data_IF_341067872160
#
_entry.id   IF_341067872160
#
_cell.length_a   1.000
_cell.length_b   1.000
_cell.length_c   1.000
_cell.angle_alpha   90.00
_cell.angle_beta   90.00
_cell.angle_gamma   90.00
#
_symmetry.space_group_name_H-M   'P 1'
#
loop_
_entity.id
_entity.type
_entity.pdbx_description
1 polymer ?
#
# COMPACT_ATOMS: atom_id res chain seq x y z
N UNK A 1 0.45 -15.31 22.65
CA UNK A 1 0.52 -13.68 22.75
C UNK A 1 -1.08 -13.42 23.57
N UNK A 2 -1.57 -12.75 24.46
CA UNK A 2 -3.00 -12.79 24.64
C UNK A 2 -3.19 -11.72 23.46
N UNK A 3 -4.65 -12.16 22.64
CA UNK A 3 -5.26 -11.49 21.78
C UNK A 3 -6.19 -10.71 22.58
N UNK A 4 -5.88 -9.43 22.80
CA UNK A 4 -6.53 -8.62 23.41
C UNK A 4 -8.07 -8.05 22.79
N UNK A 5 -8.87 -8.41 23.76
CA UNK A 5 -10.85 -8.02 23.35
C UNK A 5 -10.31 -6.07 23.16
N UNK A 6 -9.87 -5.73 22.91
CA UNK A 6 -10.20 -4.20 22.65
C UNK A 6 -9.63 -3.95 21.55
N UNK A 7 -10.11 -2.87 20.70
CA UNK A 7 -9.50 -2.12 19.62
C UNK A 7 -8.46 -0.94 19.42
N UNK A 8 -7.71 -0.28 18.85
CA UNK A 8 -7.12 0.38 18.80
C UNK A 8 -7.65 2.07 18.85
N UNK A 9 -8.99 2.16 18.39
CA UNK A 9 -9.60 3.36 18.95
C UNK A 9 -10.40 3.56 20.45
N UNK A 10 -10.66 2.08 21.14
CA UNK A 10 -10.76 2.23 22.35
C UNK A 10 -9.55 2.64 23.39
N UNK A 11 -8.59 2.08 23.10
CA UNK A 11 -7.54 2.52 23.63
C UNK A 11 -6.69 3.84 22.99
N UNK A 12 -7.40 4.50 22.12
CA UNK A 12 -6.89 5.54 22.00
C UNK A 12 -6.01 5.96 20.84
N UNK A 13 -5.55 5.03 20.41
CA UNK A 13 -4.88 4.92 19.06
C UNK A 13 -5.68 5.52 17.90
N UNK A 14 -4.81 6.00 16.97
CA UNK A 14 -5.57 6.62 15.77
C UNK A 14 -4.44 6.11 14.42
N UNK A 15 -4.41 6.08 13.31
CA UNK A 15 -3.52 5.83 11.85
C UNK A 15 -3.34 7.01 12.09
N UNK A 16 -1.75 7.27 11.70
CA UNK A 16 -0.97 8.72 11.20
C UNK A 16 -1.46 8.43 9.81
N UNK A 17 -1.22 9.66 9.31
CA UNK A 17 -0.71 10.39 7.96
C UNK A 17 0.42 9.68 7.48
N UNK A 18 0.56 9.27 6.13
CA UNK A 18 1.66 9.38 5.42
C UNK A 18 2.54 10.42 5.69
N UNK A 19 2.56 11.11 5.61
CA UNK A 19 3.48 12.63 5.60
C UNK A 19 3.91 13.19 7.35
N UNK A 20 3.86 12.04 8.83
CA UNK A 20 4.22 12.04 9.63
C UNK A 20 5.63 11.59 9.65
N UNK A 21 6.15 11.58 10.90
CA UNK A 21 7.33 11.23 10.83
C UNK A 21 7.59 9.70 10.87
N UNK A 22 7.78 8.97 10.40
CA UNK A 22 8.58 7.39 10.29
C UNK A 22 9.50 7.42 10.77
N UNK A 23 9.28 5.90 11.79
CA UNK A 23 10.40 5.32 12.17
C UNK A 23 11.35 4.38 11.07
N UNK A 24 10.74 4.55 9.76
CA UNK A 24 11.71 3.52 8.73
C UNK A 24 10.37 3.08 7.76
N UNK A 25 10.90 2.44 6.41
CA UNK A 25 10.18 2.03 5.89
C UNK A 25 9.78 0.34 5.76
N UNK A 26 9.10 -0.29 5.47
CA UNK A 26 8.93 -1.89 5.08
C UNK A 26 8.99 -2.22 3.61
N UNK A 27 9.95 -2.56 3.19
CA UNK A 27 10.21 -3.21 1.78
C UNK A 27 9.97 -5.12 1.62
N UNK A 28 9.99 -5.32 0.70
CA UNK A 28 9.59 -7.08 0.87
C UNK A 28 10.54 -6.93 -0.95
N UNK A 29 11.61 -7.75 -1.08
CA UNK A 29 12.39 -8.18 -2.31
C UNK A 29 11.60 -8.91 -3.27
N UNK A 30 11.26 -8.21 -4.47
CA UNK A 30 10.80 -8.76 -5.63
C UNK A 30 10.91 -10.14 -6.10
N UNK A 31 10.17 -11.18 -5.86
CA UNK A 31 10.61 -12.71 -6.57
C UNK A 31 10.14 -13.60 -7.59
N UNK A 32 8.40 -12.85 -6.99
CA UNK A 32 7.15 -13.55 -7.87
C UNK A 32 7.39 -13.77 -9.32
N UNK A 33 7.23 -15.16 -10.01
CA UNK A 33 7.57 -14.68 -11.49
C UNK A 33 6.62 -14.07 -12.33
N UNK A 34 5.10 -14.39 -11.80
CA UNK A 34 4.15 -13.68 -12.52
C UNK A 34 3.76 -12.24 -12.05
N UNK A 35 4.58 -11.46 -11.34
CA UNK A 35 4.26 -10.18 -11.19
C UNK A 35 5.77 -9.10 -11.40
N UNK A 36 6.65 -9.94 -11.51
CA UNK A 36 8.48 -9.51 -11.78
C UNK A 36 8.95 -10.19 -12.89
N UNK A 37 8.53 -11.06 -13.87
CA UNK A 37 9.15 -11.55 -14.38
C UNK A 37 10.13 -12.66 -13.99
N UNK A 38 10.79 -13.85 -14.78
CA UNK A 38 11.35 -14.92 -14.89
C UNK A 38 12.88 -14.52 -13.63
N UNK A 39 13.02 -13.28 -13.98
CA UNK A 39 14.30 -12.93 -13.11
C UNK A 39 14.28 -11.76 -12.13
N UNK A 40 13.21 -11.35 -12.33
CA UNK A 40 12.55 -10.05 -11.21
C UNK A 40 13.76 -8.92 -11.96
N UNK A 41 14.80 -8.93 -12.43
CA UNK A 41 16.06 -7.93 -12.56
C UNK A 41 15.76 -6.69 -12.67
N UNK A 42 14.51 -6.75 -13.49
CA UNK A 42 14.11 -4.77 -13.89
C UNK A 42 13.54 -4.41 -12.73
N UNK A 43 13.10 -5.34 -11.58
CA UNK A 43 11.98 -5.00 -11.01
C UNK A 43 12.88 -4.50 -9.72
N UNK A 44 13.83 -5.80 -9.44
CA UNK A 44 15.19 -5.50 -8.25
C UNK A 44 15.83 -4.35 -8.74
N UNK A 45 16.30 -3.95 -9.95
CA UNK A 45 16.87 -2.84 -10.36
C UNK A 45 16.07 -1.48 -9.50
N UNK A 46 14.92 -1.42 -9.70
CA UNK A 46 13.70 -0.31 -9.66
C UNK A 46 13.82 -0.37 -7.90
N UNK A 47 13.12 -1.41 -7.08
CA UNK A 47 13.39 -1.34 -5.92
C UNK A 47 15.02 -0.90 -4.85
N UNK A 48 15.97 -1.39 -5.68
CA UNK A 48 17.41 -0.95 -5.20
C UNK A 48 17.10 0.78 -5.71
N UNK A 49 16.80 1.28 -6.22
CA UNK A 49 16.99 2.50 -6.40
C UNK A 49 15.95 3.39 -5.39
N UNK A 50 15.03 2.69 -5.42
CA UNK A 50 13.68 3.53 -4.74
C UNK A 50 14.58 3.46 -2.92
N UNK A 51 14.87 1.93 -2.70
CA UNK A 51 15.96 2.00 -1.17
C UNK A 51 16.65 2.62 -1.23
N UNK A 52 17.52 2.99 -2.10
CA UNK A 52 18.21 3.95 -2.29
C UNK A 52 17.90 5.74 -1.80
N UNK A 53 17.16 6.07 -2.51
CA UNK A 53 16.01 7.22 -2.39
C UNK A 53 15.93 6.97 -1.17
N UNK A 54 15.22 6.57 -0.48
CA UNK A 54 14.55 6.32 1.15
C UNK A 54 15.86 6.36 1.89
N UNK A 55 16.66 5.74 2.31
CA UNK A 55 17.38 5.76 2.83
C UNK A 55 18.57 6.98 2.95
N UNK A 56 18.18 7.94 2.38
CA UNK A 56 18.86 9.41 2.37
C UNK A 56 18.06 9.97 3.74
N UNK A 57 16.62 9.51 3.86
CA UNK A 57 15.74 10.33 5.13
C UNK A 57 15.28 9.39 6.44
N UNK A 58 15.51 7.95 5.56
CA UNK A 58 14.55 6.82 7.01
C UNK A 58 15.64 5.20 6.70
N UNK A 59 15.77 4.65 8.17
CA UNK A 59 16.37 3.40 7.72
C UNK A 59 15.17 2.21 6.65
N UNK A 60 15.39 1.14 6.12
CA UNK A 60 14.89 0.30 5.77
C UNK A 60 14.62 -1.29 5.70
N UNK A 61 13.30 -1.57 6.22
CA UNK A 61 13.38 -2.98 6.96
C UNK A 61 12.97 -3.85 5.38
N UNK A 62 13.87 -4.67 5.38
CA UNK A 62 14.09 -5.11 3.64
C UNK A 62 13.35 -6.86 4.05
N UNK A 63 12.53 -7.77 3.83
CA UNK A 63 11.92 -8.87 3.94
C UNK A 63 12.57 -9.47 2.64
N UNK A 64 13.40 -10.61 2.68
CA UNK A 64 13.40 -11.59 1.73
C UNK A 64 13.35 -13.03 2.03
N UNK A 65 13.01 -13.73 1.01
CA UNK A 65 12.78 -15.13 1.05
C UNK A 65 13.78 -15.59 1.15
N UNK A 66 14.27 -17.02 1.60
CA UNK A 66 15.34 -17.44 1.34
C UNK A 66 15.75 -17.89 -0.11
N UNK A 67 15.95 -17.98 -1.29
CA UNK A 67 15.80 -17.84 -2.30
C UNK A 67 15.98 -16.48 -3.27
N UNK A 68 16.17 -15.42 -2.54
CA UNK A 68 16.59 -14.13 -3.02
C UNK A 68 17.49 -13.62 -1.64
N UNK A 69 17.57 -14.23 -0.87
CA UNK A 69 17.98 -13.58 0.22
C UNK A 69 19.37 -12.98 0.67
N UNK A 70 20.63 -13.76 -0.62
CA UNK A 70 21.94 -13.57 -0.19
C UNK A 70 22.08 -12.46 -1.46
N UNK A 71 20.94 -12.13 -2.22
CA UNK A 71 20.86 -10.72 -3.48
C UNK A 71 20.54 -9.55 -2.17
N UNK A 72 19.84 -9.81 -1.35
CA UNK A 72 19.11 -8.30 -0.40
C UNK A 72 20.02 -8.25 0.15
N UNK A 73 21.22 -9.16 0.82
CA UNK A 73 22.02 -9.06 1.59
C UNK A 73 23.14 -8.46 0.96
N UNK A 74 23.59 -8.99 -0.01
CA UNK A 74 24.65 -8.34 -1.07
C UNK A 74 24.30 -6.68 -1.19
N UNK A 75 23.21 -6.78 -1.89
CA UNK A 75 22.91 -5.25 -1.63
C UNK A 75 22.71 -4.16 -0.43
N UNK A 76 22.41 -4.66 0.73
CA UNK A 76 22.49 -3.96 1.99
C UNK A 76 23.79 -3.14 2.12
N UNK A 77 24.76 -4.94 2.11
CA UNK A 77 26.29 -4.32 2.06
C UNK A 77 27.00 -3.30 1.23
N UNK A 78 26.67 -3.73 0.03
CA UNK A 78 27.03 -2.21 -0.76
C UNK A 78 26.70 -1.32 -0.66
N UNK A 79 25.40 -0.99 0.00
CA UNK A 79 24.83 0.34 0.56
C UNK A 79 25.52 0.37 1.76
N UNK A 80 25.66 -0.29 2.71
CA UNK A 80 26.75 0.38 3.89
C UNK A 80 27.71 0.71 3.56
N UNK A 81 28.65 0.29 2.79
CA UNK A 81 30.16 0.68 2.56
C UNK A 81 30.11 1.62 1.54
N UNK A 82 29.44 1.90 0.61
CA UNK A 82 28.75 2.90 -0.37
C UNK A 82 28.44 4.54 0.20
N UNK A 83 27.89 4.19 1.60
CA UNK A 83 27.46 5.40 2.55
C UNK A 83 27.89 5.02 3.87
N UNK A 84 29.08 4.60 4.15
CA UNK A 84 29.55 4.07 5.51
C UNK A 84 29.72 5.44 6.23
N UNK A 85 30.37 6.72 5.83
CA UNK A 85 30.77 7.63 6.76
C UNK A 85 29.69 8.49 6.68
N UNK A 86 28.42 8.48 5.88
CA UNK A 86 27.20 9.64 5.70
C UNK A 86 26.18 8.59 7.03
N UNK A 87 26.46 7.14 7.05
CA UNK A 87 25.55 6.36 8.13
C UNK A 87 25.99 6.90 9.52
N UNK A 88 27.60 6.55 9.83
CA UNK A 88 28.30 6.79 10.96
C UNK A 88 27.69 8.27 11.45
N UNK A 89 27.53 9.48 10.65
CA UNK A 89 27.00 10.46 10.79
C UNK A 89 25.55 11.32 10.83
N UNK A 90 24.63 10.31 11.00
CA UNK A 90 23.13 10.13 10.66
C UNK A 90 22.63 10.80 9.35
N UNK A 91 23.77 10.69 7.99
CA UNK A 91 23.12 11.42 7.21
C UNK A 91 22.63 10.77 5.92
N UNK A 92 22.70 9.29 6.66
CA UNK A 92 22.03 8.45 5.78
C UNK A 92 21.78 6.97 6.62
N UNK A 93 20.85 6.29 6.28
CA UNK A 93 20.00 5.60 7.10
C UNK A 93 20.57 3.88 6.52
N UNK A 94 20.20 2.67 7.47
CA UNK A 94 21.14 1.82 6.53
C UNK A 94 19.92 0.95 6.54
N UNK A 95 19.88 -0.24 4.90
CA UNK A 95 18.95 -1.10 5.08
C UNK A 95 19.30 -2.44 5.71
N UNK A 96 18.36 -2.71 6.62
CA UNK A 96 17.97 -4.19 7.21
C UNK A 96 17.52 -4.81 6.47
N UNK A 97 18.59 -6.12 6.24
CA UNK A 97 17.59 -7.56 5.90
C UNK A 97 17.57 -8.32 6.63
N UNK A 98 16.33 -8.94 6.21
CA UNK A 98 15.80 -10.38 7.24
C UNK A 98 15.24 -11.09 6.22
N UNK A 99 15.40 -12.51 6.87
CA UNK A 99 14.82 -13.51 6.21
C UNK A 99 13.05 -13.70 6.65
N UNK A 100 12.35 -13.59 5.56
CA UNK A 100 10.67 -14.09 5.98
C UNK A 100 10.28 -14.39 4.18
N UNK A 101 9.70 -15.92 4.25
CA UNK A 101 8.93 -16.12 3.14
C UNK A 101 7.74 -15.25 2.87
N UNK A 102 7.23 -14.84 1.54
CA UNK A 102 6.06 -14.52 1.33
C UNK A 102 5.70 -14.89 -0.54
N UNK A 103 4.55 -14.72 -0.08
CA UNK A 103 4.29 -15.12 -2.41
C UNK A 103 4.00 -14.08 -3.06
N UNK A 104 4.39 -12.40 -2.50
CA UNK A 104 4.60 -11.38 -3.55
C UNK A 104 5.45 -10.45 -2.83
N UNK A 105 5.94 -9.65 -3.40
CA UNK A 105 6.55 -8.48 -2.72
C UNK A 105 5.74 -7.04 -2.48
N UNK A 106 4.31 -7.16 -2.33
CA UNK A 106 3.60 -5.90 -2.09
C UNK A 106 3.12 -5.70 -0.47
N UNK A 107 4.16 -4.69 0.02
CA UNK A 107 3.87 -4.46 1.88
C UNK A 107 3.50 -3.30 1.67
N UNK A 108 3.02 -2.65 1.17
CA UNK A 108 1.67 -2.06 1.14
C UNK A 108 0.92 -2.39 1.86
N UNK A 109 0.55 -3.16 1.03
CA UNK A 109 -1.09 -4.31 1.53
C UNK A 109 -1.39 -5.03 1.61
N UNK A 110 0.15 -5.79 2.46
CA UNK A 110 0.16 -7.26 3.31
C UNK A 110 0.93 -6.75 4.61
N UNK A 111 1.91 -5.73 5.17
CA UNK A 111 2.31 -5.45 5.95
C UNK A 111 1.06 -5.00 6.85
N UNK A 112 1.49 -4.63 8.57
CA UNK A 112 0.74 -4.33 8.96
C UNK A 112 0.62 -2.86 9.15
N UNK A 113 -0.74 -2.20 9.19
CA UNK A 113 -1.06 -1.48 9.35
C UNK A 113 -0.96 -0.22 10.90
N UNK A 114 0.49 0.73 10.80
CA UNK A 114 0.27 0.93 12.40
C UNK A 114 -0.61 2.15 12.65
N UNK A 115 -0.93 2.34 13.88
CA UNK A 115 -1.63 3.33 14.34
C UNK A 115 -1.10 3.50 15.95
N UNK A 116 -1.30 4.81 16.53
CA UNK A 116 -0.38 6.11 17.56
C UNK A 116 -1.34 6.17 18.62
N UNK A 117 -0.46 6.20 19.40
CA UNK A 117 -0.71 7.35 20.50
C UNK A 117 0.72 8.31 21.38
N UNK A 118 0.09 9.08 21.48
CA UNK A 118 1.40 10.06 21.69
C UNK A 118 2.76 9.24 20.90
N UNK A 119 3.57 8.79 21.92
CA UNK A 119 5.25 8.26 21.21
C UNK A 119 5.28 6.45 21.31
N UNK A 120 3.84 5.89 21.61
CA UNK A 120 3.68 4.40 21.71
C UNK A 120 3.07 4.09 20.04
N UNK A 121 3.36 2.90 19.36
CA UNK A 121 3.31 2.55 18.36
C UNK A 121 3.19 1.45 18.48
N UNK A 122 1.47 1.07 17.83
CA UNK A 122 1.59 -0.46 17.37
C UNK A 122 0.58 -0.73 16.20
N UNK A 123 0.68 -2.04 15.47
CA UNK A 123 0.27 -2.92 14.63
C UNK A 123 -1.43 -3.38 14.69
N UNK A 124 -1.88 -3.13 13.48
CA UNK A 124 -3.03 -4.01 13.15
C UNK A 124 -3.05 -4.64 12.07
N UNK A 125 -3.10 -5.74 12.18
CA UNK A 125 -3.32 -7.49 11.46
C UNK A 125 -4.62 -6.88 10.90
N UNK A 126 -4.78 -7.56 9.26
CA UNK A 126 -5.98 -7.78 8.25
C UNK A 126 -5.92 -8.98 7.87
N UNK A 127 -7.14 -9.34 7.42
CA UNK A 127 -6.59 -10.76 6.90
C UNK A 127 -6.36 -10.28 5.09
N UNK A 128 -5.36 -10.68 4.77
CA UNK A 128 -5.02 -10.50 3.03
C UNK A 128 -5.51 -11.68 2.22
N UNK A 129 -6.05 -11.39 1.44
CA UNK A 129 -6.71 -12.72 0.04
C UNK A 129 -6.12 -12.25 -0.89
N UNK A 130 -5.18 -11.39 -1.22
CA UNK A 130 -4.30 -11.42 -2.93
C UNK A 130 -5.61 -10.75 -3.86
N UNK A 131 -6.24 -9.43 -2.77
CA UNK A 131 -7.25 -8.52 -3.44
C UNK A 131 -8.59 -8.76 -4.01
N UNK A 132 -8.89 -10.38 -3.76
CA UNK A 132 -10.22 -10.45 -3.74
C UNK A 132 -10.46 -11.93 -3.75
N UNK A 133 -9.41 -12.73 -3.09
CA UNK A 133 -9.35 -14.45 -2.79
C UNK A 133 -10.32 -15.64 -3.83
N UNK A 134 -11.26 -16.23 -3.95
CA UNK A 134 -11.58 -16.81 -4.84
C UNK A 134 -12.35 -16.25 -6.07
N UNK A 135 -13.12 -14.69 -5.93
CA UNK A 135 -14.00 -14.35 -6.42
C UNK A 135 -12.74 -13.42 -7.83
N UNK A 136 -12.01 -12.52 -7.43
CA UNK A 136 -10.90 -12.21 -8.25
C UNK A 136 -9.73 -11.42 -8.18
N UNK A 137 -9.30 -12.61 -6.83
CA UNK A 137 -7.56 -12.48 -6.62
C UNK A 137 -6.80 -12.75 -7.56
N UNK A 138 -6.01 -12.05 -7.75
CA UNK A 138 -4.52 -12.19 -8.54
C UNK A 138 -3.96 -13.37 -8.61
N UNK A 139 -3.76 -14.36 -7.24
CA UNK A 139 -2.91 -14.93 -7.42
C UNK A 139 -3.59 -16.16 -6.28
N UNK A 140 -3.83 -17.35 -6.32
CA UNK A 140 -3.60 -18.75 -6.21
C UNK A 140 -3.66 -19.03 -4.95
N UNK A 141 -2.74 -18.63 -4.07
CA UNK A 141 -2.05 -18.94 -2.90
C UNK A 141 -1.61 -17.30 -1.94
N UNK A 142 -2.04 -17.13 -1.33
CA UNK A 142 -1.69 -15.79 -0.28
C UNK A 142 -1.45 -15.70 1.11
N UNK A 143 -1.34 -17.22 1.34
CA UNK A 143 -1.04 -17.43 3.06
C UNK A 143 0.20 -17.10 3.72
N UNK A 144 1.50 -17.02 2.93
CA UNK A 144 2.60 -16.41 3.38
C UNK A 144 2.45 -14.41 3.52
N UNK A 145 1.63 -13.89 2.55
CA UNK A 145 1.24 -12.88 2.74
C UNK A 145 0.23 -12.45 3.75
N UNK A 146 -0.54 -13.09 4.20
CA UNK A 146 -1.71 -13.07 5.06
C UNK A 146 -0.88 -13.39 6.06
N UNK A 147 0.07 -14.25 6.57
CA UNK A 147 0.82 -13.93 7.69
C UNK A 147 1.97 -12.88 8.08
N UNK A 148 2.22 -12.39 6.80
CA UNK A 148 3.32 -11.35 7.05
C UNK A 148 3.15 -10.40 8.07
N UNK A 149 2.01 -9.71 8.23
CA UNK A 149 2.13 -8.42 9.04
C UNK A 149 2.38 -8.81 10.85
N UNK A 150 1.53 -10.39 10.73
CA UNK A 150 1.65 -11.11 12.58
C UNK A 150 3.30 -10.94 12.77
N UNK A 151 4.09 -11.77 11.73
CA UNK A 151 4.87 -12.23 11.82
C UNK A 151 6.12 -10.69 12.08
N UNK A 152 5.76 -9.78 11.22
CA UNK A 152 7.02 -8.60 10.87
C UNK A 152 6.55 -7.65 12.54
N UNK A 153 5.25 -7.40 12.86
CA UNK A 153 4.95 -7.40 14.33
C UNK A 153 5.27 -8.08 15.74
N UNK A 154 5.52 -9.81 15.31
CA UNK A 154 6.02 -10.42 16.45
C UNK A 154 7.57 -10.02 16.50
N UNK A 155 8.29 -9.90 14.96
CA UNK A 155 9.79 -9.52 14.72
C UNK A 155 10.48 -8.63 15.64
N UNK A 156 9.67 -7.50 15.31
CA UNK A 156 9.68 -6.02 15.52
C UNK A 156 9.09 -6.08 17.28
N UNK A 157 8.28 -6.49 18.15
CA UNK A 157 8.04 -6.78 19.26
C UNK A 157 7.08 -5.31 18.98
N UNK A 158 6.11 -5.03 18.33
CA UNK A 158 4.98 -4.15 18.13
C UNK A 158 3.77 -5.23 18.38
N UNK A 159 3.20 -4.64 19.65
CA UNK A 159 1.77 -5.05 20.09
C UNK A 159 0.98 -4.88 18.79
N UNK A 160 0.33 -6.13 18.52
CA UNK A 160 -0.75 -6.38 17.10
C UNK A 160 -1.84 -6.51 17.86
N UNK A 161 -3.26 -6.00 17.26
CA UNK A 161 -4.25 -5.64 17.18
C UNK A 161 -4.80 -6.81 16.09
N UNK A 162 -5.20 -8.01 16.31
CA UNK A 162 -5.72 -8.55 15.27
C UNK A 162 -7.33 -8.52 14.66
N UNK A 163 -7.81 -7.59 13.55
CA UNK A 163 -8.29 -7.54 12.77
C UNK A 163 -9.30 -8.59 12.07
N UNK A 164 -8.58 -9.64 11.89
CA UNK A 164 -9.23 -10.62 10.93
C UNK A 164 -10.37 -11.24 11.45
N UNK A 165 -11.54 -11.46 10.93
CA UNK A 165 -11.46 -12.02 9.34
C UNK A 165 -11.80 -10.95 8.73
N UNK A 166 -11.78 -9.64 9.53
CA UNK A 166 -11.77 -8.34 7.86
C UNK A 166 -10.49 -8.07 7.19
N UNK A 167 -11.25 -8.27 5.83
CA UNK A 167 -10.14 -8.09 4.70
C UNK A 167 -9.82 -6.73 4.24
N UNK A 168 -8.68 -6.03 4.51
CA UNK A 168 -8.19 -4.59 4.14
C UNK A 168 -7.12 -4.88 3.47
N UNK A 169 -6.68 -3.94 2.78
CA UNK A 169 -5.07 -4.00 2.33
C UNK A 169 -4.98 -2.39 2.15
N UNK A 170 -3.75 -1.93 3.01
CA UNK A 170 -3.19 -0.66 3.09
C UNK A 170 -2.87 0.27 1.83
N UNK A 171 -3.27 -0.31 0.74
CA UNK A 171 -3.75 0.49 -0.35
C UNK A 171 -5.01 1.42 -0.83
N UNK A 172 -5.80 -0.11 -0.03
CA UNK A 172 -7.43 0.51 0.19
C UNK A 172 -7.82 1.55 0.46
N UNK A 173 -7.16 2.03 1.79
CA UNK A 173 -7.01 3.42 2.55
C UNK A 173 -5.91 4.33 2.40
N UNK A 174 -6.52 5.80 2.90
CA UNK A 174 -5.88 7.06 2.84
C UNK A 174 -5.86 7.87 4.14
N UNK A 175 -5.32 7.78 5.33
CA UNK A 175 -5.40 8.91 6.27
C UNK A 175 -5.03 10.31 6.38
N UNK A 176 -5.53 11.33 7.03
CA UNK A 176 -4.98 12.26 7.25
C UNK A 176 -4.60 12.55 8.37
N UNK A 177 -4.15 11.77 9.17
CA UNK A 177 -4.15 11.72 10.76
C UNK A 177 -4.96 12.21 11.84
N UNK A 178 -6.07 12.93 11.25
CA UNK A 178 -6.77 14.07 11.66
C UNK A 178 -8.35 13.40 12.39
N UNK A 179 -8.50 12.50 12.04
CA UNK A 179 -9.37 11.40 12.43
C UNK A 179 -10.68 11.50 10.85
N UNK A 180 -9.52 11.64 9.24
CA UNK A 180 -10.30 11.79 8.01
C UNK A 180 -9.59 10.64 7.36
N UNK A 181 -10.85 9.41 6.75
CA UNK A 181 -9.78 8.56 5.89
C UNK A 181 -10.40 8.79 4.52
N UNK A 182 -9.84 8.67 3.40
CA UNK A 182 -10.58 8.28 1.99
C UNK A 182 -10.35 6.70 1.46
N UNK A 183 -11.73 6.28 1.06
CA UNK A 183 -11.67 4.82 0.61
C UNK A 183 -12.30 4.97 -0.54
N UNK A 184 -11.99 4.09 -1.85
CA UNK A 184 -13.31 3.75 -3.06
C UNK A 184 -14.12 2.89 -2.73
N UNK A 185 -15.22 3.21 -3.28
CA UNK A 185 -16.68 2.18 -3.19
C UNK A 185 -16.28 1.05 -4.27
N UNK A 186 -15.67 1.28 -5.07
CA UNK A 186 -14.93 0.05 -5.90
C UNK A 186 -14.17 -1.13 -5.34
N UNK A 187 -13.34 -0.70 -4.23
CA UNK A 187 -12.70 -1.81 -3.61
C UNK A 187 -13.44 -1.76 -2.51
N UNK A 188 -13.59 -1.46 -1.83
CA UNK A 188 -14.54 -1.97 0.10
C UNK A 188 -15.68 -2.40 -0.34
N UNK A 189 -16.39 -2.21 -1.34
CA UNK A 189 -17.82 -2.94 -1.58
C UNK A 189 -17.74 -3.84 -2.52
N UNK A 190 -16.49 -4.11 -3.03
CA UNK A 190 -16.87 -5.56 -4.23
C UNK A 190 -16.64 -6.86 -3.51
N UNK A 191 -17.00 -8.05 -4.35
CA UNK A 191 -17.35 -9.38 -3.60
C UNK A 191 -15.65 -10.02 -2.82
N UNK A 192 -15.42 -9.21 -3.47
CA UNK A 192 -13.89 -9.95 -3.62
C UNK A 192 -12.82 -9.61 -1.87
N UNK A 193 -14.31 -8.59 -1.03
CA UNK A 193 -13.59 -8.40 0.26
C UNK A 193 -14.80 -9.10 1.20
N UNK A 194 -15.93 -8.09 1.76
CA UNK A 194 -16.59 -8.34 2.99
C UNK A 194 -17.82 -8.95 2.70
N UNK A 195 -18.28 -9.48 1.75
CA UNK A 195 -19.61 -8.93 0.93
C UNK A 195 -20.63 -9.16 2.03
N UNK A 196 -20.50 -9.77 3.14
CA UNK A 196 -21.33 -10.37 4.17
C UNK A 196 -21.96 -8.66 4.97
N UNK A 197 -20.89 -7.54 4.89
CA UNK A 197 -21.04 -6.07 5.59
C UNK A 197 -21.69 -5.56 4.53
N UNK A 198 -22.49 -4.57 4.96
CA UNK A 198 -23.06 -3.15 4.78
C UNK A 198 -22.14 -2.48 4.82
N UNK A 199 -22.06 -1.28 3.92
CA UNK A 199 -21.33 0.24 3.94
C UNK A 199 -21.23 0.67 4.98
N UNK A 200 -22.34 0.72 6.19
CA UNK A 200 -22.10 1.40 7.59
C UNK A 200 -21.27 0.58 8.43
N UNK A 201 -21.13 -0.94 8.37
CA UNK A 201 -20.68 -2.18 8.93
C UNK A 201 -19.29 -2.06 8.69
N UNK A 202 -18.76 -1.93 7.01
CA UNK A 202 -17.33 -1.30 7.00
C UNK A 202 -16.90 -0.32 7.87
N UNK A 203 -17.57 1.04 7.52
CA UNK A 203 -17.19 1.84 8.32
C UNK A 203 -16.87 2.22 9.83
N UNK A 204 -17.97 0.98 11.04
CA UNK A 204 -17.64 0.77 12.06
C UNK A 204 -16.45 0.34 12.31
N UNK A 205 -15.66 -0.97 11.36
CA UNK A 205 -14.61 -1.50 11.30
C UNK A 205 -13.31 -0.51 11.22
N UNK A 206 -14.15 0.01 9.88
CA UNK A 206 -12.76 0.78 9.99
C UNK A 206 -12.69 2.19 11.02
N UNK A 207 -13.37 2.86 11.74
CA UNK A 207 -13.50 3.54 12.90
C UNK A 207 -12.59 3.02 14.23
N UNK A 208 -13.14 1.53 14.06
CA UNK A 208 -12.44 0.97 15.35
C UNK A 208 -11.33 0.11 15.37
N UNK A 209 -10.67 0.15 13.85
CA UNK A 209 -9.12 -0.16 13.95
C UNK A 209 -8.26 0.89 13.73
N UNK A 210 -8.76 2.07 13.16
CA UNK A 210 -8.26 3.22 12.96
C UNK A 210 -8.16 3.90 13.76
N UNK A 211 -9.54 4.57 14.31
CA UNK A 211 -9.42 5.58 15.42
C UNK A 211 -9.82 7.05 14.79
N UNK A 212 -10.47 6.57 13.61
CA UNK A 212 -11.18 7.32 11.93
C UNK A 212 -12.60 7.95 12.71
N UNK A 213 -12.66 9.09 11.87
CA UNK A 213 -14.39 9.85 12.29
C UNK A 213 -14.88 9.98 11.39
N UNK A 214 -14.64 10.60 9.92
CA UNK A 214 -15.23 10.77 9.01
C UNK A 214 -14.61 9.42 7.80
N UNK A 215 -15.20 9.11 6.90
CA UNK A 215 -15.08 8.08 6.34
C UNK A 215 -15.69 8.83 4.91
N UNK A 216 -15.23 8.97 4.27
CA UNK A 216 -14.64 9.97 2.59
C UNK A 216 -15.04 8.66 1.49
N UNK A 217 -16.21 8.39 0.88
CA UNK A 217 -15.77 7.02 -0.22
C UNK A 217 -15.94 8.22 -1.67
N UNK A 218 -14.66 7.50 -2.25
CA UNK A 218 -14.81 7.78 -3.36
C UNK A 218 -15.35 7.12 -4.62
N UNK A 219 -16.41 7.15 -5.43
CA UNK A 219 -17.14 6.38 -6.85
C UNK A 219 -16.06 5.44 -6.83
N UNK A 220 -14.42 5.93 -7.26
CA UNK A 220 -13.86 5.00 -8.25
C UNK A 220 -12.24 5.49 -8.02
N UNK A 221 -11.44 4.55 -8.77
CA UNK A 221 -9.97 4.60 -8.70
C UNK A 221 -9.01 5.02 -9.90
N UNK A 222 -7.95 3.93 -9.66
CA UNK A 222 -7.37 3.94 -11.70
C UNK A 222 -8.02 2.79 -12.47
N UNK A 223 -8.78 3.15 -13.98
CA UNK A 223 -9.45 2.26 -14.83
C UNK A 223 -8.08 1.21 -14.85
N UNK A 224 -8.71 -0.16 -14.73
CA UNK A 224 -7.85 -1.27 -14.76
C UNK A 224 -7.44 -1.36 -13.84
N UNK A 225 -7.28 -1.11 -12.44
CA UNK A 225 -6.71 -1.31 -11.72
C UNK A 225 -7.54 -2.81 -10.82
N UNK A 226 -6.45 -3.67 -11.19
CA UNK A 226 -6.45 -5.28 -10.77
C UNK A 226 -6.88 -5.42 -9.63
N UNK A 227 -6.25 -4.36 -8.53
CA UNK A 227 -6.73 -4.76 -6.82
C UNK A 227 -8.71 -3.88 -6.60
N UNK A 228 -9.29 -3.34 -7.55
CA UNK A 228 -10.37 -3.38 -7.29
C UNK A 228 -10.14 -1.80 -7.15
N UNK A 229 -9.21 -1.36 -7.58
CA UNK A 229 -9.60 0.15 -7.90
C UNK A 229 -9.28 1.17 -6.48
N UNK A 230 -7.86 0.59 -5.46
CA UNK A 230 -7.46 1.09 -4.72
C UNK A 230 -6.95 2.94 -4.44
N UNK A 231 -7.62 3.52 -3.89
CA UNK A 231 -7.65 4.76 -2.98
C UNK A 231 -5.69 5.24 -3.41
N UNK A 232 -4.68 4.78 -2.98
CA UNK A 232 -3.80 5.24 -3.20
C UNK A 232 -2.43 5.56 -4.91
N UNK A 233 -4.08 4.61 -5.30
CA UNK A 233 -3.75 4.81 -6.94
C UNK A 233 -4.52 6.49 -7.24
N UNK A 234 -5.34 6.74 -6.85
CA UNK A 234 -6.20 7.69 -7.45
C UNK A 234 -6.27 8.99 -6.69
N UNK A 235 -5.44 9.01 -4.89
CA UNK A 235 -6.36 10.38 -3.96
C UNK A 235 -5.49 9.98 -3.22
N UNK A 236 -4.54 10.67 -3.11
CA UNK A 236 -3.75 10.67 -1.68
C UNK A 236 -3.22 12.03 -0.43
N UNK A 237 -3.59 12.51 0.47
CA UNK A 237 -3.37 12.81 1.46
C UNK A 237 -1.77 13.67 1.60
N UNK A 238 -1.92 15.13 1.02
CA UNK A 238 -0.47 15.54 1.44
C UNK A 238 -0.13 16.59 2.40
N UNK A 239 -0.85 16.74 3.05
CA UNK A 239 -1.19 17.47 4.44
C UNK A 239 -2.69 17.54 4.69
N UNK A 240 -2.86 17.69 6.52
CA UNK A 240 -4.12 17.88 6.43
C UNK A 240 -5.46 18.89 5.52
N UNK A 241 -6.23 18.49 5.19
CA UNK A 241 -7.38 19.38 4.38
C UNK A 241 -6.58 19.38 3.08
N UNK A 242 -5.46 19.06 2.50
CA UNK A 242 -4.98 18.95 0.97
C UNK A 242 -4.88 17.67 0.46
N UNK A 243 -5.30 17.40 -0.79
CA UNK A 243 -5.12 16.17 -1.44
C UNK A 243 -4.90 16.22 -2.72
N UNK A 244 -4.05 15.31 -3.34
CA UNK A 244 -4.03 14.94 -4.63
C UNK A 244 -4.56 14.04 -5.41
N UNK A 245 -5.14 14.39 -6.59
CA UNK A 245 -6.03 13.26 -7.23
C UNK A 245 -5.39 13.43 -8.52
N UNK A 246 -5.42 12.05 -9.42
CA UNK A 246 -5.03 11.80 -10.49
C UNK A 246 -5.79 12.14 -11.76
N UNK A 247 -5.39 12.66 -12.25
CA UNK A 247 -6.10 13.66 -13.11
C UNK A 247 -5.65 13.37 -14.53
N UNK A 248 -6.39 13.40 -15.48
CA UNK A 248 -6.47 13.52 -17.38
C UNK A 248 -7.11 14.99 -17.99
N UNK A 249 -6.85 15.56 -18.84
CA UNK A 249 -7.76 16.38 -19.72
C UNK A 249 -8.02 15.82 -20.54
N UNK A 250 -7.69 15.06 -21.02
CA UNK A 250 -8.12 14.19 -22.14
C UNK A 250 -9.64 13.55 -21.99
N UNK A 251 -10.70 13.58 -22.09
CA UNK A 251 -12.18 13.53 -22.35
C UNK A 251 -12.17 12.03 -22.31
N UNK A 252 -11.35 11.64 -23.74
CA UNK A 252 -12.05 10.38 -24.30
C UNK A 252 -10.88 9.33 -23.91
N UNK A 253 -10.10 9.57 -22.82
CA UNK A 253 -9.83 8.55 -21.48
C UNK A 253 -10.50 8.26 -20.39
N UNK A 254 -10.93 6.44 -20.42
CA UNK A 254 -11.95 6.50 -19.13
C UNK A 254 -12.08 6.92 -18.01
N UNK A 255 -10.66 7.07 -17.76
CA UNK A 255 -10.26 8.17 -16.62
C UNK A 255 -10.49 9.18 -16.11
N UNK A 256 -10.89 10.31 -17.28
CA UNK A 256 -11.58 11.17 -17.00
C UNK A 256 -13.16 11.25 -16.10
N UNK A 257 -13.92 10.39 -16.77
CA UNK A 257 -15.00 10.54 -16.54
C UNK A 257 -14.88 9.80 -14.54
N UNK A 258 -13.93 8.79 -14.33
CA UNK A 258 -13.48 8.53 -13.00
C UNK A 258 -13.20 9.38 -12.14
N UNK A 259 -12.11 10.23 -12.69
CA UNK A 259 -11.53 11.10 -11.68
C UNK A 259 -12.63 12.59 -11.58
N UNK A 260 -13.32 12.42 -12.77
CA UNK A 260 -14.55 13.64 -12.14
C UNK A 260 -15.10 13.59 -11.44
N UNK A 261 -15.51 12.29 -11.42
CA UNK A 261 -16.94 11.80 -10.70
C UNK A 261 -15.90 11.71 -8.71
N UNK A 262 -14.79 11.49 -8.44
CA UNK A 262 -14.12 11.37 -7.18
C UNK A 262 -13.99 13.29 -6.97
N UNK A 263 -13.72 14.19 -8.01
CA UNK A 263 -13.58 15.18 -7.79
C UNK A 263 -14.40 15.74 -7.48
N UNK A 264 -15.95 15.70 -7.74
CA UNK A 264 -17.21 15.93 -7.27
C UNK A 264 -17.74 15.93 -5.80
N UNK A 265 -17.16 14.46 -5.53
CA UNK A 265 -17.15 13.90 -3.82
C UNK A 265 -16.46 14.89 -3.50
N UNK A 266 -15.02 15.44 -3.39
CA UNK A 266 -14.07 16.11 -2.29
C UNK A 266 -14.48 17.62 -2.77
N UNK A 267 -15.14 18.24 -3.96
CA UNK A 267 -15.77 19.45 -3.65
C UNK A 267 -16.62 19.83 -2.83
N UNK A 268 -17.53 18.36 -2.50
CA UNK A 268 -19.00 18.81 -1.71
C UNK A 268 -18.87 18.21 -0.26
N UNK A 269 -17.92 17.24 -0.03
CA UNK A 269 -17.03 16.90 1.62
C UNK A 269 -16.41 17.96 2.14
N UNK A 270 -15.60 17.71 3.29
CA UNK A 270 -15.12 18.37 4.12
C UNK A 270 -14.25 17.03 4.86
N UNK A 271 -12.86 17.38 5.45
CA UNK A 271 -12.48 16.66 6.47
C UNK A 271 -13.31 16.35 7.72
N UNK A 272 -12.90 15.33 9.04
CA UNK A 272 -13.32 15.42 10.24
C UNK A 272 -13.15 16.36 11.00
N UNK A 273 -12.82 17.64 10.48
CA UNK A 273 -12.41 18.71 11.43
C UNK A 273 -13.22 20.13 10.82
N UNK A 274 -14.21 19.73 9.80
CA UNK A 274 -14.66 20.59 8.64
C UNK A 274 -14.31 21.42 7.73
N UNK A 275 -13.12 21.40 7.30
CA UNK A 275 -12.81 21.77 6.36
C UNK A 275 -12.74 21.64 5.29
N UNK A 276 -12.99 22.22 4.24
CA UNK A 276 -12.99 21.83 2.51
C UNK A 276 -11.60 21.59 2.29
N UNK A 277 -11.65 20.92 1.18
CA UNK A 277 -10.90 20.35 0.73
C UNK A 277 -10.20 21.43 -0.27
N UNK A 278 -8.13 20.94 -0.27
CA UNK A 278 -7.73 22.10 -1.44
C UNK A 278 -6.99 20.77 -2.89
N UNK A 279 -7.83 20.30 -3.64
CA UNK A 279 -7.56 19.20 -4.40
C UNK A 279 -6.46 19.94 -5.36
N UNK A 280 -5.46 19.11 -5.48
CA UNK A 280 -4.03 19.43 -6.93
C UNK A 280 -4.48 17.89 -7.40
N UNK A 281 -4.88 18.83 -8.48
CA UNK A 281 -4.64 17.95 -9.83
C UNK A 281 -3.27 17.21 -10.27
N UNK A 282 -2.88 15.57 -10.13
CA UNK A 282 -1.78 15.53 -10.94
C UNK A 282 -1.64 14.90 -11.87
N UNK A 283 -1.16 14.96 -12.72
CA UNK A 283 -1.82 14.03 -14.25
C UNK A 283 -1.06 12.96 -14.13
N UNK A 284 -1.98 11.89 -14.50
CA UNK A 284 -1.50 10.10 -14.81
C UNK A 284 -0.69 10.45 -16.19
N UNK A 285 0.09 9.37 -16.70
CA UNK A 285 0.86 9.07 -18.02
C UNK A 285 -0.10 9.72 -19.06
N UNK A 286 0.40 10.43 -19.98
CA UNK A 286 -0.23 11.06 -21.00
C UNK A 286 -1.11 9.94 -22.20
N UNK A 287 0.59 9.13 -22.50
CA UNK A 287 -0.46 7.53 -23.06
C UNK A 287 -0.39 6.87 -21.81
N UNK A 288 -1.43 5.93 -22.02
CA UNK A 288 -1.61 4.28 -21.28
C UNK A 288 -0.23 3.69 -21.48
N UNK A 289 0.20 3.26 -20.26
CA UNK A 289 1.46 2.34 -19.83
C UNK A 289 0.75 1.30 -20.26
N UNK A 290 1.44 -0.10 -21.20
CA UNK A 290 0.61 -1.00 -21.81
C UNK A 290 1.84 -1.87 -21.88
N UNK A 291 1.81 -3.40 -21.59
CA UNK A 291 2.54 -4.50 -21.35
C UNK A 291 2.61 -4.49 -22.90
N UNK A 292 4.05 -4.80 -23.27
CA UNK A 292 4.83 -4.96 -24.30
C UNK A 292 4.74 -6.71 -24.61
N UNK A 293 5.10 -7.14 -25.77
CA UNK A 293 5.14 -8.57 -25.66
C UNK A 293 6.59 -9.38 -25.04
N UNK A 294 7.06 -8.14 -24.64
CA UNK A 294 8.18 -8.79 -24.24
C UNK A 294 8.48 -9.08 -22.53
N UNK A 295 7.30 -7.94 -22.13
CA UNK A 295 6.83 -8.53 -20.96
C UNK A 295 5.84 -9.38 -20.77
N UNK A 296 5.28 -9.47 -21.49
CA UNK A 296 3.91 -10.58 -21.55
C UNK A 296 4.55 -12.22 -21.34
N UNK A 297 5.89 -11.79 -22.27
CA UNK A 297 6.62 -13.72 -23.02
C UNK A 297 7.62 -13.72 -21.38
N UNK A 298 7.73 -12.65 -20.68
CA UNK A 298 8.77 -12.49 -19.44
C UNK A 298 8.13 -13.18 -18.22
N UNK A 299 6.73 -13.47 -18.20
CA UNK A 299 5.69 -14.12 -17.11
C UNK A 299 6.03 -15.53 -17.14
N UNK A 300 5.50 -15.77 -15.52
CA UNK A 300 5.40 -16.89 -15.52
C UNK A 300 4.16 -17.17 -14.24
N UNK A 301 3.29 -17.58 -15.16
CA UNK A 301 1.81 -17.82 -14.19
C UNK A 301 1.41 -18.90 -13.15
N UNK A 302 1.18 -19.30 -12.36
CA UNK A 302 1.10 -20.66 -11.73
C UNK A 302 -0.33 -20.95 -12.34
N UNK A 303 -0.61 -22.22 -11.92
CA UNK A 303 -2.05 -22.88 -12.17
C UNK A 303 -3.34 -21.91 -11.62
N UNK A 304 -4.19 -21.68 -12.27
CA UNK A 304 -5.26 -20.85 -11.79
C UNK A 304 -5.04 -19.06 -11.91
N UNK A 305 -3.85 -18.66 -11.82
CA UNK A 305 -3.52 -17.16 -12.35
C UNK A 305 -4.12 -16.98 -13.63
N UNK A 306 -4.91 -15.32 -13.80
CA UNK A 306 -4.82 -15.15 -15.09
C UNK A 306 -3.78 -14.33 -15.99
N UNK A 307 -3.67 -15.13 -17.25
CA UNK A 307 -2.70 -14.74 -18.22
C UNK A 307 -2.70 -13.01 -18.45
N UNK A 308 -1.41 -12.28 -18.64
CA UNK A 308 -1.53 -11.10 -19.31
C UNK A 308 -1.47 -11.15 -20.72
N UNK A 309 -2.08 -10.18 -21.58
CA UNK A 309 -2.01 -10.11 -22.81
C UNK A 309 -1.39 -8.54 -22.78
N UNK A 310 -0.82 -8.88 -24.45
CA UNK A 310 -0.14 -7.66 -25.04
C UNK A 310 -0.75 -6.56 -25.39
N UNK A 311 -0.59 -5.09 -24.98
CA UNK A 311 -1.02 -3.95 -25.08
C UNK A 311 -2.28 -3.76 -23.58
N UNK A 312 -2.53 -4.36 -22.72
CA UNK A 312 -2.96 -4.34 -21.66
C UNK A 312 -2.90 -3.37 -21.15
N UNK A 313 -3.14 -2.01 -20.42
CA UNK A 313 -3.10 -1.56 -20.37
C UNK A 313 -3.05 -1.62 -18.78
N UNK A 314 -2.09 -1.31 -18.06
CA UNK A 314 -1.33 -0.86 -16.25
C UNK A 314 -2.19 0.36 -15.59
N UNK A 315 -2.64 -0.27 -14.75
CA UNK A 315 -3.22 1.26 -13.57
C UNK A 315 -2.02 2.12 -12.98
N UNK A 316 -1.15 2.71 -14.07
CA UNK A 316 -0.39 3.87 -13.87
C UNK A 316 -0.86 4.59 -13.64
N UNK A 317 -0.29 5.24 -12.26
CA UNK A 317 -0.39 6.43 -11.33
C UNK A 317 0.85 7.38 -11.01
N UNK A 318 0.77 8.47 -11.08
CA UNK A 318 1.82 9.27 -9.79
C UNK A 318 1.31 9.75 -8.77
N UNK A 319 -0.01 9.33 -8.22
CA UNK A 319 -0.22 9.31 -6.73
C UNK A 319 -0.07 8.12 -6.00
N UNK A 320 0.15 7.07 -6.35
CA UNK A 320 0.90 6.30 -5.64
C UNK A 320 2.01 6.28 -5.83
N UNK A 321 2.50 7.78 -4.87
CA UNK A 321 3.68 7.64 -4.15
C UNK A 321 3.98 7.34 -2.63
N UNK A 322 5.51 7.34 -2.15
CA UNK A 322 5.90 7.11 -0.50
C UNK A 322 6.40 8.58 0.13
N UNK A 323 5.90 8.45 0.62
CA UNK A 323 6.18 10.19 1.66
C UNK A 323 7.64 9.90 2.33
N UNK A 324 8.42 9.92 1.94
CA UNK A 324 9.84 9.82 3.28
C UNK A 324 10.54 10.91 3.94
N UNK A 325 10.68 10.74 5.28
CA UNK A 325 10.92 11.91 6.22
C UNK A 325 12.10 12.55 5.25
N UNK A 326 12.26 14.31 5.27
CA UNK A 326 13.20 14.52 4.51
C UNK A 326 12.12 15.89 4.09
#
# INVERSE_FOLDING_TARGET
MEYNRTTPSADGYYMPAEYEPHKGCIMIWPQRPGSWKKDAKDAEQAFCAVMEAITKSEPVYLAAGKKVLARAEAFAAQQKEKYREAIACGRHFPVTVFEAETDDAWARDMAPTFVKKGGSVRAVNWSFNAWGGTVDGLYASWKLDDAFALDFAKRERYFCYDAAPFVLEGGSIHSDGEGTLIVTEACLLSQGRNPQMSREQIEEQLKYWLGVHKIIWLPCGIYQDETNEHVDNVCAFVRPGEVVLAWTEDETDPQYAMSLADLKVLEQETDAKGRKFKIHKLPIPQKPVCLTREDVDGFVFEEGEDERETGERMAASYVNFYISNG
#
